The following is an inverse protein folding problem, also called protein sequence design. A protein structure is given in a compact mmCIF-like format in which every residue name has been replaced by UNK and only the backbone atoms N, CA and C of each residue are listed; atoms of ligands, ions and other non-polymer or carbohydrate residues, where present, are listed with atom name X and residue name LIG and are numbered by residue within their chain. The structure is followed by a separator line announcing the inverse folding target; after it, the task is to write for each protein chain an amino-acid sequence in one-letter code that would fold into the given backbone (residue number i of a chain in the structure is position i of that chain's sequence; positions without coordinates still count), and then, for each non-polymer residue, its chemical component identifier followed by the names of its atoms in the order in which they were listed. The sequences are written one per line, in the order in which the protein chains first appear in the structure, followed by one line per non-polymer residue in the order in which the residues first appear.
data_IF_526174081729
#
_entry.id   IF_526174081729
#
_cell.length_a   1.000
_cell.length_b   1.000
_cell.length_c   1.000
_cell.angle_alpha   90.00
_cell.angle_beta   90.00
_cell.angle_gamma   90.00
#
_symmetry.space_group_name_H-M   'P 1'
#
loop_
_entity.id
_entity.type
_entity.pdbx_description
1 polymer ?
#
# COMPACT_ATOMS: atom_id res chain seq x y z
N UNK A 1 -4.71 -9.46 12.96
CA UNK A 1 -6.03 -9.21 12.02
C UNK A 1 -7.05 -8.91 12.79
N UNK A 2 -8.21 -8.82 12.10
CA UNK A 2 -9.63 -8.27 12.93
C UNK A 2 -10.26 -9.45 12.83
N UNK A 3 -10.96 -9.85 14.39
CA UNK A 3 -11.69 -11.28 14.18
C UNK A 3 -13.30 -10.78 12.95
N UNK A 4 -13.23 -11.85 12.77
CA UNK A 4 -14.36 -12.04 11.46
C UNK A 4 -15.52 -12.63 12.72
N UNK A 5 -16.83 -12.55 11.60
CA UNK A 5 -17.92 -13.23 12.36
C UNK A 5 -17.88 -14.68 12.81
N UNK A 6 -17.47 -14.95 11.59
CA UNK A 6 -17.26 -16.61 11.68
C UNK A 6 -16.24 -17.04 12.99
N UNK A 7 -15.23 -16.04 13.17
CA UNK A 7 -14.44 -17.03 13.87
C UNK A 7 -15.14 -16.40 15.36
N UNK A 8 -15.81 -15.55 15.58
CA UNK A 8 -16.36 -15.03 16.51
C UNK A 8 -17.47 -16.37 17.48
N UNK A 9 -18.23 -17.05 16.22
CA UNK A 9 -19.00 -17.66 16.52
C UNK A 9 -18.77 -19.10 16.46
N UNK A 10 -17.35 -19.16 16.36
CA UNK A 10 -16.18 -20.20 16.65
C UNK A 10 -15.83 -20.71 17.82
N UNK A 11 -15.86 -18.91 18.84
CA UNK A 11 -15.34 -19.02 20.00
C UNK A 11 -15.76 -20.28 20.96
N UNK A 12 -14.91 -20.51 21.85
CA UNK A 12 -15.43 -21.59 23.07
C UNK A 12 -16.24 -20.78 24.04
N UNK A 13 -17.54 -21.52 24.09
CA UNK A 13 -18.96 -21.28 24.50
C UNK A 13 -19.54 -20.24 24.46
N UNK A 14 -19.76 -19.95 23.13
CA UNK A 14 -20.98 -19.47 22.01
C UNK A 14 -21.64 -20.59 20.95
N UNK A 15 -21.05 -21.67 20.99
CA UNK A 15 -21.76 -22.79 19.84
C UNK A 15 -23.23 -22.73 20.22
N UNK A 16 -23.76 -22.47 21.35
CA UNK A 16 -25.34 -22.19 21.14
C UNK A 16 -25.79 -21.17 20.04
N UNK A 17 -25.08 -19.99 19.83
CA UNK A 17 -24.89 -18.79 18.38
C UNK A 17 -25.44 -19.66 17.45
N UNK A 18 -26.89 -19.13 16.29
CA UNK A 18 -26.20 -19.99 15.26
C UNK A 18 -26.73 -18.40 14.63
N UNK A 19 -26.28 -18.98 13.23
CA UNK A 19 -26.37 -18.39 11.95
C UNK A 19 -27.67 -18.72 11.50
N UNK A 20 -28.46 -17.86 10.92
CA UNK A 20 -30.12 -18.09 10.30
C UNK A 20 -30.22 -17.37 8.77
N UNK A 21 -29.20 -16.24 8.49
CA UNK A 21 -28.74 -15.79 7.40
C UNK A 21 -27.82 -15.47 6.95
N UNK A 22 -27.41 -14.48 5.78
CA UNK A 22 -26.33 -13.81 5.30
C UNK A 22 -24.83 -14.39 5.79
N UNK A 23 -24.97 -15.47 5.27
CA UNK A 23 -23.87 -16.13 5.01
C UNK A 23 -22.68 -15.78 4.63
N UNK A 24 -23.30 -14.84 3.61
CA UNK A 24 -21.49 -14.23 2.48
C UNK A 24 -20.81 -12.94 3.51
N UNK A 25 -21.61 -12.60 4.66
CA UNK A 25 -21.08 -11.95 5.19
C UNK A 25 -20.35 -12.11 6.29
N UNK A 26 -20.01 -13.46 6.82
CA UNK A 26 -18.98 -14.06 7.34
C UNK A 26 -18.07 -13.70 7.48
N UNK A 27 -17.11 -13.01 6.95
CA UNK A 27 -16.32 -12.90 6.79
C UNK A 27 -15.84 -11.48 7.04
N UNK A 28 -17.17 -10.56 7.28
CA UNK A 28 -16.90 -9.65 7.60
C UNK A 28 -16.09 -9.07 8.93
N UNK A 29 -15.13 -8.37 9.39
CA UNK A 29 -14.81 -7.92 9.93
C UNK A 29 -15.44 -7.10 11.17
N UNK A 30 -15.09 -7.97 12.57
CA UNK A 30 -16.10 -6.96 13.77
C UNK A 30 -14.94 -6.38 14.45
N UNK A 31 -15.11 -4.92 14.50
CA UNK A 31 -14.51 -4.40 15.62
C UNK A 31 -14.95 -4.21 17.35
N UNK A 32 -16.15 -4.32 17.41
CA UNK A 32 -16.85 -4.23 19.11
C UNK A 32 -18.31 -4.87 18.77
N UNK A 33 -18.84 -5.13 19.98
CA UNK A 33 -20.12 -5.43 19.89
C UNK A 33 -20.73 -3.83 20.60
N UNK A 34 -21.95 -4.15 20.13
CA UNK A 34 -22.95 -2.78 21.01
C UNK A 34 -24.21 -3.39 20.77
N UNK A 35 -24.53 -3.36 22.24
CA UNK A 35 -26.03 -3.71 22.64
C UNK A 35 -27.00 -2.56 22.71
N UNK A 36 -28.50 -3.17 21.44
CA UNK A 36 -29.11 -1.81 21.28
C UNK A 36 -30.53 -2.00 22.44
N UNK A 37 -30.56 -1.02 23.03
CA UNK A 37 -31.29 -0.04 24.02
C UNK A 37 -32.75 0.41 23.51
N UNK A 38 -32.43 1.20 22.59
CA UNK A 38 -32.97 2.35 21.63
C UNK A 38 -34.09 1.33 20.75
N UNK A 39 -34.82 2.45 20.45
CA UNK A 39 -35.54 1.71 18.90
C UNK A 39 -35.14 1.90 18.09
N UNK A 40 -33.86 2.87 17.72
CA UNK A 40 -32.90 2.71 16.40
C UNK A 40 -31.75 2.88 16.88
N UNK A 41 -30.78 2.50 15.81
CA UNK A 41 -29.44 2.33 16.08
C UNK A 41 -28.39 3.08 15.66
N UNK A 42 -29.14 3.89 13.99
CA UNK A 42 -28.33 4.55 13.61
C UNK A 42 -27.47 5.92 14.06
N UNK A 43 -28.09 6.34 15.07
CA UNK A 43 -26.98 7.42 15.80
C UNK A 43 -25.66 6.57 16.80
N UNK A 44 -26.26 5.50 17.14
CA UNK A 44 -24.70 4.80 18.21
C UNK A 44 -24.32 4.11 17.53
N UNK A 45 -24.24 4.08 16.30
CA UNK A 45 -23.06 2.92 16.09
C UNK A 45 -22.22 3.58 14.79
N UNK A 46 -21.05 3.36 14.27
CA UNK A 46 -20.09 3.39 13.10
C UNK A 46 -19.38 2.87 12.11
N UNK A 47 -20.13 1.41 12.53
CA UNK A 47 -19.85 0.36 11.63
C UNK A 47 -19.02 -0.57 11.74
N UNK A 48 -19.15 -1.87 11.23
CA UNK A 48 -18.37 -3.20 11.95
C UNK A 48 -19.08 -3.62 12.99
N UNK A 49 -19.87 -2.88 13.42
CA UNK A 49 -19.96 -3.80 15.29
C UNK A 49 -21.05 -4.81 14.65
N UNK A 50 -20.70 -5.72 15.83
CA UNK A 50 -21.92 -7.14 15.91
C UNK A 50 -22.91 -6.44 16.75
N UNK A 51 -24.28 -6.34 16.21
CA UNK A 51 -25.41 -5.40 17.16
C UNK A 51 -26.23 -6.21 17.57
N UNK A 52 -26.19 -6.21 18.92
CA UNK A 52 -27.40 -7.25 19.77
C UNK A 52 -28.66 -6.52 20.05
N UNK A 53 -29.69 -7.31 19.38
CA UNK A 53 -31.21 -6.89 19.64
C UNK A 53 -31.39 -7.84 20.67
N UNK A 54 -32.16 -6.67 22.05
CA UNK A 54 -33.06 -8.07 22.93
C UNK A 54 -34.24 -6.99 22.74
N UNK A 55 -35.53 -7.77 23.02
CA UNK A 55 -36.64 -6.74 23.55
C UNK A 55 -36.77 -6.56 24.89
N UNK A 56 -35.97 -6.47 25.87
CA UNK A 56 -36.04 -6.44 27.14
C UNK A 56 -36.26 -4.66 27.61
N UNK A 57 -35.76 -3.80 27.06
CA UNK A 57 -35.94 -2.00 27.13
C UNK A 57 -36.95 -1.61 26.44
N UNK A 58 -37.41 -2.08 25.03
CA UNK A 58 -37.99 -1.94 23.85
C UNK A 58 -38.73 -3.13 23.60
N UNK A 59 -39.96 -3.21 23.30
CA UNK A 59 -40.60 -4.41 22.53
C UNK A 59 -40.52 -4.17 21.05
N UNK A 60 -39.84 -5.68 20.06
CA UNK A 60 -39.38 -5.53 18.95
C UNK A 60 -40.74 -6.04 18.07
N UNK A 61 -41.38 -5.42 17.57
CA UNK A 61 -41.99 -6.21 15.92
C UNK A 61 -40.87 -6.42 14.67
N UNK A 62 -42.09 -7.55 13.89
CA UNK A 62 -41.22 -7.30 12.75
C UNK A 62 -40.24 -6.08 11.73
N UNK A 63 -41.37 -4.75 11.91
CA UNK A 63 -41.46 -3.69 11.30
C UNK A 63 -40.04 -3.28 11.50
N UNK A 64 -40.02 -3.01 13.00
CA UNK A 64 -38.67 -2.76 14.24
C UNK A 64 -37.82 -3.10 13.29
N UNK A 65 -37.75 -4.53 13.71
CA UNK A 65 -36.33 -5.41 13.33
C UNK A 65 -35.74 -5.43 11.96
N UNK A 66 -37.03 -4.98 10.87
CA UNK A 66 -36.37 -4.91 9.83
C UNK A 66 -35.61 -3.38 9.19
N UNK A 67 -36.28 -2.20 10.22
CA UNK A 67 -35.86 -1.17 9.92
C UNK A 67 -34.28 -0.90 10.84
N UNK A 68 -34.26 -1.64 12.17
CA UNK A 68 -33.05 -1.41 12.02
C UNK A 68 -31.52 -2.28 11.61
N UNK A 69 -32.44 -3.31 10.60
CA UNK A 69 -31.64 -4.38 9.97
C UNK A 69 -30.82 -3.39 9.04
N UNK A 70 -32.32 -2.82 8.36
CA UNK A 70 -31.89 -1.37 6.74
C UNK A 70 -30.33 -0.08 7.91
N UNK A 71 -30.59 0.59 9.10
CA UNK A 71 -29.62 1.17 9.52
C UNK A 71 -28.94 0.60 9.99
N UNK A 72 -28.83 -0.35 10.31
CA UNK A 72 -27.11 -1.61 10.54
C UNK A 72 -26.98 -1.55 8.93
N UNK A 73 -27.41 -1.89 7.84
CA UNK A 73 -26.65 -1.98 6.56
C UNK A 73 -26.29 -0.64 5.86
N UNK A 74 -26.87 0.64 6.24
CA UNK A 74 -26.51 2.15 5.96
C UNK A 74 -25.47 2.34 6.55
N UNK A 75 -25.29 1.89 7.89
CA UNK A 75 -23.83 2.26 8.83
C UNK A 75 -22.56 1.02 8.95
N UNK A 76 -23.02 0.32 7.50
CA UNK A 76 -21.82 -1.50 7.78
C UNK A 76 -21.78 -1.73 8.63
N UNK A 77 -22.77 -2.30 9.40
CA UNK A 77 -22.36 -2.91 10.49
C UNK A 77 -21.99 -4.44 10.09
N UNK A 78 -21.26 -5.37 10.86
CA UNK A 78 -20.59 -6.74 10.85
C UNK A 78 -21.83 -7.87 10.68
N UNK A 79 -22.64 -7.38 11.66
CA UNK A 79 -24.11 -8.42 11.76
C UNK A 79 -24.56 -8.02 12.93
N UNK A 80 -26.36 -8.58 12.76
CA UNK A 80 -27.08 -8.54 13.71
C UNK A 80 -27.31 -9.75 14.15
N UNK A 81 -27.71 -9.57 16.02
CA UNK A 81 -27.54 -10.87 16.91
C UNK A 81 -29.07 -10.81 17.64
N UNK A 82 -29.93 -11.69 17.14
CA UNK A 82 -31.30 -11.95 17.87
C UNK A 82 -31.01 -12.15 19.49
N UNK A 83 -31.93 -12.10 20.36
CA UNK A 83 -31.88 -12.46 21.23
C UNK A 83 -33.37 -13.18 21.42
N UNK A 84 -33.51 -14.51 21.19
CA UNK A 84 -34.27 -15.22 20.93
C UNK A 84 -35.31 -15.93 22.05
N UNK A 85 -35.92 -15.90 22.94
CA UNK A 85 -36.89 -16.74 24.21
C UNK A 85 -38.17 -16.25 24.69
N UNK A 86 -38.86 -16.83 25.13
CA UNK A 86 -40.58 -16.82 25.20
C UNK A 86 -40.84 -15.94 26.13
N UNK A 87 -39.87 -14.80 26.33
CA UNK A 87 -39.76 -14.15 27.58
C UNK A 87 -40.53 -12.44 26.55
N UNK A 88 -39.85 -12.53 25.54
CA UNK A 88 -39.48 -11.09 24.55
C UNK A 88 -39.69 -11.28 22.64
N UNK A 89 -38.41 -11.75 22.31
CA UNK A 89 -38.71 -12.13 21.25
C UNK A 89 -38.55 -13.90 20.88
N UNK A 90 -39.73 -14.32 20.63
CA UNK A 90 -39.79 -15.83 20.13
C UNK A 90 -39.47 -16.26 19.06
N UNK A 91 -39.40 -15.50 18.25
CA UNK A 91 -38.54 -16.09 17.22
C UNK A 91 -38.24 -15.21 16.21
N UNK A 92 -36.87 -15.69 15.18
CA UNK A 92 -36.63 -14.51 14.28
C UNK A 92 -37.75 -14.66 13.37
N UNK A 93 -38.34 -13.26 12.51
CA UNK A 93 -39.06 -13.47 11.22
C UNK A 93 -39.10 -14.06 10.34
N UNK A 94 -39.41 -14.47 9.35
CA UNK A 94 -38.86 -15.08 8.00
C UNK A 94 -38.39 -13.92 6.92
N UNK A 95 -39.53 -12.90 6.81
CA UNK A 95 -39.16 -11.64 6.13
C UNK A 95 -37.97 -10.89 6.82
N UNK A 96 -37.28 -10.82 7.86
CA UNK A 96 -36.30 -10.58 8.19
C UNK A 96 -34.97 -11.92 8.13
N UNK A 97 -34.85 -13.10 7.74
CA UNK A 97 -34.26 -13.99 7.37
C UNK A 97 -33.86 -13.89 6.15
N UNK A 98 -34.99 -13.37 5.49
CA UNK A 98 -34.61 -13.32 4.12
C UNK A 98 -33.99 -12.10 3.25
N UNK A 99 -34.47 -10.55 4.42
CA UNK A 99 -34.08 -9.53 4.12
C UNK A 99 -32.57 -9.40 4.27
N UNK A 100 -31.79 -10.49 5.42
CA UNK A 100 -30.48 -10.07 6.22
C UNK A 100 -29.69 -11.03 4.64
N UNK A 101 -30.32 -11.98 4.47
CA UNK A 101 -29.82 -13.09 3.52
C UNK A 101 -29.72 -11.79 2.10
N UNK A 102 -30.48 -11.20 1.51
CA UNK A 102 -30.47 -10.69 0.39
C UNK A 102 -29.45 -8.96 0.09
N UNK A 103 -29.34 -9.46 2.02
CA UNK A 103 -28.25 -7.65 1.98
C UNK A 103 -27.04 -8.25 2.53
N UNK A 104 -26.56 -9.97 2.69
CA UNK A 104 -25.62 -10.26 2.96
C UNK A 104 -25.22 -10.04 4.33
N UNK A 105 -26.21 -9.77 4.98
CA UNK A 105 -25.73 -9.16 6.70
C UNK A 105 -25.84 -10.74 7.39
N UNK A 106 -24.93 -10.88 8.52
CA UNK A 106 -24.92 -12.30 9.38
C UNK A 106 -25.92 -12.27 10.16
N UNK A 107 -27.22 -12.46 9.77
CA UNK A 107 -28.52 -12.75 10.66
C UNK A 107 -28.24 -14.03 11.85
N UNK A 108 -27.62 -13.60 13.29
CA UNK A 108 -27.54 -14.75 14.60
C UNK A 108 -28.52 -14.91 15.56
N UNK A 109 -29.08 -16.10 15.68
CA UNK A 109 -29.34 -16.14 17.06
C UNK A 109 -28.78 -16.48 18.08
N UNK A 110 -29.54 -15.77 18.89
CA UNK A 110 -28.44 -16.17 20.27
C UNK A 110 -29.82 -16.32 21.39
N UNK A 111 -29.90 -17.93 21.58
CA UNK A 111 -30.74 -18.24 22.58
C UNK A 111 -30.51 -17.76 24.00
N UNK A 112 -31.64 -17.68 24.67
CA UNK A 112 -32.05 -16.56 26.23
C UNK A 112 -31.51 -17.34 27.01
N UNK A 113 -31.00 -18.79 27.08
CA UNK A 113 -30.59 -19.53 28.20
C UNK A 113 -29.20 -19.13 27.94
N UNK A 114 -28.11 -18.47 26.74
CA UNK A 114 -26.84 -17.97 26.84
C UNK A 114 -26.68 -16.94 26.94
N UNK A 115 -26.72 -16.60 28.33
CA UNK A 115 -26.28 -15.34 29.29
C UNK A 115 -25.42 -14.24 28.35
N UNK A 116 -26.01 -13.31 27.80
CA UNK A 116 -25.41 -11.84 27.57
C UNK A 116 -24.29 -11.39 28.47
N UNK A 117 -24.07 -11.79 29.35
CA UNK A 117 -22.41 -11.25 30.26
C UNK A 117 -21.48 -12.37 29.79
N UNK A 118 -21.63 -13.77 29.59
CA UNK A 118 -21.10 -14.63 29.38
C UNK A 118 -20.49 -14.52 27.42
N UNK A 119 -21.33 -14.15 26.43
CA UNK A 119 -21.29 -13.68 25.35
C UNK A 119 -20.33 -12.57 24.92
N UNK A 120 -20.55 -11.60 25.70
CA UNK A 120 -19.74 -10.12 25.91
C UNK A 120 -18.71 -10.25 26.05
N UNK A 121 -18.45 -10.98 27.10
CA UNK A 121 -16.98 -10.78 27.94
C UNK A 121 -16.16 -12.41 27.05
N UNK A 122 -16.91 -13.42 26.26
CA UNK A 122 -15.93 -13.81 25.51
C UNK A 122 -15.59 -13.08 23.80
N UNK A 123 -16.46 -12.05 23.07
CA UNK A 123 -16.10 -11.47 22.45
C UNK A 123 -15.49 -10.45 22.40
N UNK A 124 -15.51 -9.10 23.70
CA UNK A 124 -14.71 -8.79 24.14
C UNK A 124 -12.92 -8.98 24.09
N UNK A 125 -13.31 -10.21 24.87
CA UNK A 125 -12.21 -10.50 25.57
C UNK A 125 -11.26 -10.76 24.30
N UNK A 126 -11.68 -11.45 23.19
CA UNK A 126 -11.47 -11.63 21.80
C UNK A 126 -10.87 -10.80 21.07
N UNK A 127 -11.54 -9.55 21.07
CA UNK A 127 -10.95 -8.24 20.52
C UNK A 127 -10.10 -8.05 21.13
N UNK A 128 -9.88 -7.72 21.56
CA UNK A 128 -8.91 -6.55 23.33
C UNK A 128 -7.44 -8.01 22.81
N UNK A 129 -7.92 -9.03 22.76
CA UNK A 129 -6.47 -10.16 22.49
C UNK A 129 -6.12 -10.14 20.93
N UNK A 130 -7.07 -10.01 19.87
CA UNK A 130 -6.64 -9.32 18.49
C UNK A 130 -6.28 -8.61 18.25
N UNK A 131 -6.41 -6.79 19.16
CA UNK A 131 -5.93 -6.08 18.32
C UNK A 131 -4.72 -5.84 19.21
N UNK A 132 -3.96 -6.65 20.43
CA UNK A 132 -2.68 -6.55 21.26
C UNK A 132 -2.13 -7.34 20.33
N UNK A 133 -2.41 -8.33 19.60
CA UNK A 133 -1.66 -9.37 19.25
C UNK A 133 -1.29 -8.40 17.87
N UNK A 134 -1.74 -7.97 17.41
CA UNK A 134 -1.62 -7.04 16.07
C UNK A 134 -0.63 -5.92 16.23
N UNK A 135 -1.09 -5.10 17.16
CA UNK A 135 -0.08 -3.97 17.69
C UNK A 135 1.56 -4.64 18.34
N UNK A 136 1.15 -5.71 18.96
CA UNK A 136 2.50 -6.64 18.91
C UNK A 136 3.31 -7.20 17.55
N UNK A 137 2.78 -7.16 16.57
CA UNK A 137 3.09 -8.00 15.38
C UNK A 137 3.81 -6.37 14.73
N UNK A 138 3.22 -5.30 14.53
CA UNK A 138 3.59 -4.03 14.16
C UNK A 138 4.52 -3.74 15.03
N UNK A 139 4.89 -3.50 16.52
CA UNK A 139 6.21 -3.27 16.93
C UNK A 139 7.16 -4.09 16.71
N UNK A 140 7.30 -5.49 16.82
CA UNK A 140 8.14 -6.36 16.31
C UNK A 140 8.85 -6.12 14.89
N UNK A 141 7.98 -5.88 13.81
CA UNK A 141 8.03 -5.74 12.51
C UNK A 141 8.69 -3.67 12.64
N UNK A 142 8.34 -3.30 13.40
CA UNK A 142 8.90 -2.23 13.59
C UNK A 142 10.64 -2.06 14.12
N UNK A 143 10.33 -2.52 14.66
CA UNK A 143 11.69 -2.40 15.43
C UNK A 143 12.75 -3.45 14.53
N UNK A 144 12.59 -3.92 14.00
CA UNK A 144 13.29 -5.41 13.05
C UNK A 144 13.46 -4.38 11.49
N UNK A 145 12.73 -3.21 10.87
CA UNK A 145 12.91 -2.59 10.17
C UNK A 145 13.73 -1.70 10.60
N UNK A 146 13.66 -1.02 11.71
CA UNK A 146 14.60 0.07 11.85
C UNK A 146 15.90 -0.36 12.73
N UNK A 147 15.75 -1.36 13.36
CA UNK A 147 17.55 -2.10 13.72
C UNK A 147 16.78 -1.14 15.49
N UNK A 148 15.85 -0.91 15.61
CA UNK A 148 15.91 -0.25 17.53
C UNK A 148 15.35 -1.54 18.47
N UNK A 149 16.45 -2.51 18.35
CA UNK A 149 15.82 -4.11 19.64
C UNK A 149 17.12 -3.89 20.39
N UNK A 150 17.05 -4.00 21.44
CA UNK A 150 17.85 -4.35 22.63
C UNK A 150 19.11 -6.13 22.08
N UNK A 151 17.80 -6.67 21.52
CA UNK A 151 18.87 -7.78 21.35
C UNK A 151 17.73 -8.68 20.34
N UNK A 152 18.39 -9.40 19.17
CA UNK A 152 17.67 -9.87 18.46
C UNK A 152 17.23 -11.04 18.71
N UNK A 153 17.85 -12.31 19.25
CA UNK A 153 17.05 -13.36 19.51
C UNK A 153 15.74 -13.11 20.79
N UNK A 154 16.08 -12.29 21.74
CA UNK A 154 14.34 -12.00 21.99
C UNK A 154 13.41 -11.17 20.80
N UNK A 155 13.76 -10.79 20.24
CA UNK A 155 12.75 -10.23 19.21
C UNK A 155 12.42 -11.47 17.77
N UNK A 156 13.33 -12.29 17.52
CA UNK A 156 13.02 -13.63 16.72
C UNK A 156 12.26 -14.20 17.58
N UNK A 157 12.27 -14.09 19.03
CA UNK A 157 11.16 -15.22 19.77
C UNK A 157 9.84 -14.82 19.90
N UNK A 158 9.91 -13.33 20.09
CA UNK A 158 8.63 -12.48 19.97
C UNK A 158 7.74 -12.61 18.79
N UNK A 159 8.70 -12.82 17.85
CA UNK A 159 7.76 -13.20 15.98
C UNK A 159 7.78 -14.19 16.05
N UNK A 160 8.25 -15.25 16.51
CA UNK A 160 7.63 -16.72 16.08
C UNK A 160 6.57 -16.96 17.44
N UNK A 161 6.26 -16.76 18.93
CA UNK A 161 5.15 -16.27 19.29
C UNK A 161 3.62 -16.01 18.56
N UNK A 162 4.24 -14.82 18.07
CA UNK A 162 3.20 -13.96 16.70
C UNK A 162 2.75 -14.83 15.19
N UNK A 163 3.70 -15.90 15.70
CA UNK A 163 3.19 -16.48 14.58
C UNK A 163 4.45 -15.65 12.92
N UNK A 164 4.95 -14.50 13.22
CA UNK A 164 5.09 -13.84 12.28
C UNK A 164 6.69 -15.45 11.53
N UNK A 165 7.00 -15.67 10.09
CA UNK A 165 7.87 -16.21 9.54
C UNK A 165 8.93 -15.50 8.53
N UNK A 166 9.80 -15.37 9.34
CA UNK A 166 11.18 -14.72 9.16
C UNK A 166 12.07 -15.73 7.96
N UNK A 167 11.64 -17.20 8.12
CA UNK A 167 12.45 -18.19 7.11
C UNK A 167 12.39 -18.02 5.91
N UNK A 168 11.46 -17.55 5.26
CA UNK A 168 11.07 -17.36 3.85
C UNK A 168 12.18 -16.10 3.46
N UNK A 169 12.24 -15.80 2.11
CA UNK A 169 12.55 -14.56 1.45
C UNK A 169 11.62 -13.79 1.72
N UNK A 170 12.02 -12.43 2.38
CA UNK A 170 11.05 -10.97 1.99
C UNK A 170 11.96 -10.10 1.64
N UNK A 171 11.06 -9.48 0.92
CA UNK A 171 11.55 -7.76 0.62
C UNK A 171 10.38 -7.09 1.35
N UNK A 172 10.90 -5.83 1.62
CA UNK A 172 10.89 -4.69 2.22
C UNK A 172 9.85 -3.56 1.12
N UNK A 173 9.19 -3.48 1.30
CA UNK A 173 7.84 -2.53 0.20
C UNK A 173 7.67 -1.15 1.12
N UNK A 174 8.08 -0.10 0.46
CA UNK A 174 7.76 1.19 1.19
C UNK A 174 7.24 1.95 0.28
N UNK A 175 5.95 2.36 0.60
CA UNK A 175 4.92 3.33 -0.23
C UNK A 175 5.03 5.03 0.34
N UNK A 176 4.70 5.53 -0.37
CA UNK A 176 4.33 7.23 -0.26
C UNK A 176 3.80 7.66 -0.91
N UNK A 177 2.71 8.72 -0.52
CA UNK A 177 1.45 9.59 -1.07
C UNK A 177 2.59 10.63 -1.41
N UNK A 178 2.47 11.21 -2.63
CA UNK A 178 2.85 12.20 -3.54
C UNK A 178 2.00 12.92 -4.13
N UNK A 179 2.50 14.54 -4.27
CA UNK A 179 1.60 15.25 -4.19
C UNK A 179 1.13 16.60 -3.58
N UNK A 180 1.65 15.91 -1.94
CA UNK A 180 1.14 16.78 -0.89
C UNK A 180 1.62 17.86 -1.08
N UNK A 181 2.58 18.90 -1.32
CA UNK A 181 2.99 20.00 -1.65
C UNK A 181 1.78 20.84 -2.92
N UNK A 182 1.53 20.23 -3.59
CA UNK A 182 0.44 20.72 -4.55
C UNK A 182 -0.87 20.90 -4.09
N UNK A 183 -1.68 19.71 -3.00
CA UNK A 183 -2.49 19.81 -2.24
C UNK A 183 -2.45 21.36 -1.51
N UNK A 184 -1.65 21.60 -0.48
CA UNK A 184 -1.70 22.28 0.09
C UNK A 184 -1.52 23.87 -0.29
N UNK A 185 -0.94 23.48 -2.03
CA UNK A 185 -1.24 25.12 -2.70
C UNK A 185 -2.62 25.07 -3.26
N UNK A 186 -3.28 24.21 -3.56
CA UNK A 186 -4.19 24.52 -4.36
C UNK A 186 -5.86 24.33 -3.29
N UNK A 187 -5.85 24.15 -2.11
CA UNK A 187 -6.73 23.72 -0.93
C UNK A 187 -6.34 24.93 0.16
N UNK A 188 -7.20 25.81 0.80
CA UNK A 188 -6.91 26.04 2.34
C UNK A 188 -6.52 24.75 3.16
N UNK A 189 -5.25 25.39 3.94
CA UNK A 189 -4.46 24.20 5.02
C UNK A 189 -5.30 23.58 5.09
N UNK A 190 -6.74 23.67 6.46
CA UNK A 190 -7.55 22.82 6.99
C UNK A 190 -8.12 21.73 6.13
N UNK A 191 -8.71 22.14 4.87
CA UNK A 191 -9.62 21.59 3.73
C UNK A 191 -8.24 20.18 3.17
N UNK A 192 -7.09 21.34 2.73
CA UNK A 192 -5.79 20.19 2.37
C UNK A 192 -5.59 18.86 3.52
N UNK A 193 -5.34 19.50 4.85
CA UNK A 193 -5.28 18.38 6.10
C UNK A 193 -6.22 16.84 5.95
N UNK A 194 -7.66 17.60 6.09
CA UNK A 194 -8.81 16.77 5.95
C UNK A 194 -8.71 15.36 5.04
N UNK A 195 -8.64 16.30 3.83
CA UNK A 195 -8.29 15.44 2.38
C UNK A 195 -6.98 14.28 2.63
N UNK A 196 -5.59 14.97 3.28
CA UNK A 196 -5.07 14.14 3.02
C UNK A 196 -4.98 12.96 4.38
N UNK A 197 -5.72 13.52 5.29
CA UNK A 197 -6.11 12.21 6.41
C UNK A 197 -7.04 11.21 5.66
N UNK A 198 -8.23 11.74 4.93
CA UNK A 198 -8.86 11.04 4.28
C UNK A 198 -8.39 10.01 3.26
N UNK A 199 -7.43 10.36 2.15
CA UNK A 199 -6.70 9.88 1.19
C UNK A 199 -5.24 8.88 2.25
N UNK A 200 -4.92 8.90 3.34
CA UNK A 200 -4.47 8.08 4.12
C UNK A 200 -4.78 6.77 4.77
N UNK A 201 -5.93 7.20 5.11
CA UNK A 201 -6.65 6.09 5.74
C UNK A 201 -7.59 5.38 4.53
N UNK A 202 -7.57 5.66 3.57
CA UNK A 202 -8.06 4.65 2.29
C UNK A 202 -7.02 4.31 1.96
N UNK A 203 -6.29 4.64 1.58
CA UNK A 203 -4.99 3.93 1.49
C UNK A 203 -4.81 2.84 2.33
N UNK A 204 -4.59 3.27 3.40
CA UNK A 204 -4.21 2.18 4.57
C UNK A 204 -5.35 0.88 4.74
N UNK A 205 -6.50 1.38 4.71
CA UNK A 205 -8.07 0.30 4.56
C UNK A 205 -7.64 -0.75 3.37
N UNK A 206 -7.52 -0.34 2.17
CA UNK A 206 -7.38 -0.94 1.02
C UNK A 206 -6.47 -1.66 1.08
N UNK A 207 -4.98 -1.14 0.70
CA UNK A 207 -3.64 -1.69 1.04
C UNK A 207 -3.60 -3.20 2.38
N UNK A 208 -4.41 -2.79 3.51
CA UNK A 208 -4.69 -3.71 4.63
C UNK A 208 -5.50 -4.82 4.24
N UNK A 209 -6.44 -4.69 3.81
CA UNK A 209 -7.26 -5.60 2.84
C UNK A 209 -7.07 -6.03 1.73
N UNK A 210 -6.29 -5.50 0.77
CA UNK A 210 -5.52 -6.40 -0.23
C UNK A 210 -4.28 -7.75 0.14
N UNK A 211 -3.62 -7.04 1.11
CA UNK A 211 -3.32 -8.07 1.72
C UNK A 211 -3.46 -9.04 2.81
N UNK A 212 -4.16 -9.11 3.58
CA UNK A 212 -5.23 -9.72 3.78
C UNK A 212 -5.57 -11.29 2.86
N UNK A 213 -6.20 -10.00 1.65
CA UNK A 213 -6.68 -11.65 0.52
C UNK A 213 -5.59 -11.86 0.18
N UNK A 214 -4.38 -12.01 -0.30
CA UNK A 214 -3.15 -12.44 -0.50
C UNK A 214 -2.79 -13.37 0.00
N UNK A 215 -3.22 -13.63 1.95
CA UNK A 215 -2.87 -14.43 2.72
C UNK A 215 -1.80 -13.80 3.22
N UNK A 216 -1.29 -12.34 3.71
CA UNK A 216 -0.19 -11.84 4.20
C UNK A 216 -0.22 -12.07 5.09
N UNK A 217 0.67 -12.48 5.88
CA UNK A 217 0.77 -12.67 8.03
C UNK A 217 1.33 -11.67 8.07
N UNK A 218 1.87 -10.98 7.75
CA UNK A 218 2.52 -9.59 8.09
C UNK A 218 1.64 -8.28 7.90
N UNK A 219 1.96 -7.42 9.25
CA UNK A 219 0.68 -6.22 9.34
C UNK A 219 1.65 -5.04 8.20
N UNK A 220 0.29 -4.34 8.12
CA UNK A 220 1.03 -3.09 7.70
C UNK A 220 1.02 -2.28 8.86
N UNK A 221 2.65 -1.24 8.46
CA UNK A 221 3.05 -0.18 9.22
C UNK A 221 3.16 0.91 8.66
N UNK A 222 3.09 1.96 9.66
CA UNK A 222 3.24 3.38 8.96
C UNK A 222 4.13 3.92 9.77
N UNK A 223 4.91 4.62 9.36
CA UNK A 223 5.95 5.69 9.73
C UNK A 223 6.39 6.65 8.22
N UNK A 224 6.76 7.90 9.43
CA UNK A 224 7.26 9.27 8.40
C UNK A 224 6.75 9.17 7.14
N UNK A 225 5.35 8.94 7.18
CA UNK A 225 4.18 9.06 5.94
C UNK A 225 4.77 8.38 5.20
N UNK A 226 5.31 7.32 5.39
CA UNK A 226 5.34 5.74 4.37
C UNK A 226 4.04 4.62 4.92
N UNK A 227 3.66 4.09 4.15
CA UNK A 227 3.53 2.36 4.72
C UNK A 227 4.56 1.61 4.39
N UNK A 228 4.40 0.72 5.13
CA UNK A 228 6.14 -0.50 5.26
C UNK A 228 5.15 -1.75 5.05
N UNK A 229 5.45 -2.71 4.30
CA UNK A 229 5.29 -3.66 4.53
C UNK A 229 5.81 -5.02 3.89
N UNK A 230 6.08 -6.16 4.12
CA UNK A 230 6.64 -7.02 3.90
C UNK A 230 6.00 -8.42 2.74
N UNK A 231 6.99 -8.45 1.52
CA UNK A 231 6.24 -9.49 0.33
C UNK A 231 6.82 -10.71 0.22
N UNK A 232 6.83 -11.54 0.26
CA UNK A 232 7.21 -12.60 0.09
C UNK A 232 7.99 -12.55 -1.70
N UNK A 233 9.38 -13.21 -1.16
CA UNK A 233 10.28 -13.42 -2.68
C UNK A 233 10.51 -14.89 -2.83
N UNK A 234 9.66 -15.45 -2.74
CA UNK A 234 9.65 -16.99 -3.82
C UNK A 234 9.51 -16.75 -5.19
N UNK A 235 10.29 -17.59 -5.77
CA UNK A 235 10.20 -18.02 -7.47
C UNK A 235 8.93 -18.02 -7.90
N UNK A 236 8.58 -17.34 -8.97
CA UNK A 236 6.85 -17.11 -9.61
C UNK A 236 6.11 -15.89 -8.98
N UNK A 237 6.10 -16.44 -7.26
CA UNK A 237 5.20 -15.30 -6.36
C UNK A 237 5.95 -14.02 -6.78
N UNK A 238 7.11 -13.75 -6.27
CA UNK A 238 7.16 -12.32 -6.42
C UNK A 238 6.86 -11.65 -7.83
N UNK A 239 6.84 -11.70 -8.90
CA UNK A 239 6.48 -11.13 -10.24
C UNK A 239 4.70 -11.37 -10.13
N UNK A 240 4.13 -12.09 -9.26
CA UNK A 240 2.60 -11.72 -9.20
C UNK A 240 2.33 -10.49 -8.18
N UNK A 241 2.83 -10.56 -7.17
CA UNK A 241 3.03 -9.88 -6.15
C UNK A 241 3.10 -8.15 -6.72
N UNK A 242 4.47 -8.14 -7.60
CA UNK A 242 4.69 -7.28 -8.00
C UNK A 242 3.48 -6.47 -8.87
N UNK A 243 3.35 -7.53 -9.61
CA UNK A 243 1.96 -7.28 -10.84
C UNK A 243 0.99 -6.52 -10.46
N UNK A 244 0.28 -6.84 -9.09
CA UNK A 244 -0.41 -6.47 -8.30
C UNK A 244 -0.36 -5.49 -7.83
N UNK A 245 0.57 -4.83 -7.45
CA UNK A 245 0.55 -4.35 -6.42
C UNK A 245 1.41 -2.56 -8.02
N UNK A 246 1.58 -3.11 -9.10
CA UNK A 246 1.56 -2.21 -9.93
C UNK A 246 0.66 -1.85 -10.38
N UNK A 247 -0.62 -2.58 -10.75
CA UNK A 247 -1.97 -2.36 -11.55
C UNK A 247 -2.47 -1.89 -10.07
N UNK A 248 -2.36 -2.32 -8.59
CA UNK A 248 -2.93 -1.42 -7.61
C UNK A 248 -2.84 0.61 -7.65
N UNK A 249 -1.23 0.31 -7.55
CA UNK A 249 -0.93 1.75 -7.92
C UNK A 249 -1.76 2.39 -8.87
N UNK A 250 -1.43 2.13 -9.81
CA UNK A 250 -2.33 2.51 -11.05
C UNK A 250 -3.48 3.19 -11.11
N UNK A 251 -4.54 2.05 -10.32
CA UNK A 251 -5.76 2.34 -10.50
C UNK A 251 -6.03 3.42 -9.08
N UNK A 252 -5.56 3.88 -8.40
CA UNK A 252 -5.39 4.70 -7.18
C UNK A 252 -4.68 5.76 -7.74
N UNK A 253 -3.93 6.09 -8.51
CA UNK A 253 -3.89 7.27 -9.03
C UNK A 253 -4.53 7.43 -10.33
N UNK A 254 -5.81 7.02 -10.80
CA UNK A 254 -6.89 7.67 -11.74
C UNK A 254 -7.65 8.67 -10.98
N UNK A 255 -7.66 9.01 -9.28
CA UNK A 255 -8.64 9.52 -9.01
C UNK A 255 -8.14 11.17 -9.06
N UNK A 256 -9.65 11.85 -9.17
CA UNK A 256 -9.13 13.36 -9.64
C UNK A 256 -8.71 14.21 -8.27
N UNK A 257 -7.94 13.50 -7.36
CA UNK A 257 -7.77 13.85 -5.86
C UNK A 257 -6.63 14.98 -6.10
N UNK A 258 -5.55 14.46 -6.99
CA UNK A 258 -4.24 15.48 -7.82
C UNK A 258 -2.79 14.71 -7.02
N UNK A 259 -3.45 13.37 -5.61
CA UNK A 259 -2.31 12.65 -5.11
C UNK A 259 -2.14 11.40 -5.68
N UNK A 260 -0.84 10.95 -5.68
CA UNK A 260 -0.42 9.36 -6.49
C UNK A 260 0.25 9.01 -5.39
N UNK A 261 0.65 7.60 -6.07
CA UNK A 261 1.50 6.65 -5.09
C UNK A 261 2.64 6.13 -6.13
N UNK A 262 3.72 6.12 -5.11
CA UNK A 262 5.10 5.37 -5.17
C UNK A 262 5.54 4.38 -3.97
N UNK A 263 5.78 3.54 -4.87
CA UNK A 263 6.67 2.23 -4.08
C UNK A 263 7.96 1.87 -4.47
N UNK A 264 8.83 2.07 -3.31
CA UNK A 264 10.62 1.24 -3.41
C UNK A 264 10.13 0.01 -2.96
N UNK A 265 10.64 -0.93 -3.61
CA UNK A 265 11.05 -2.79 -3.20
C UNK A 265 12.80 -2.38 -2.67
N UNK A 266 12.33 -3.36 -1.76
CA UNK A 266 13.99 -3.93 -1.42
C UNK A 266 14.81 -5.14 -2.53
N UNK A 267 16.25 -5.09 -2.22
CA UNK A 267 16.46 -6.62 -2.58
C UNK A 267 15.88 -7.78 -1.15
N UNK A 268 15.81 -8.82 -1.82
CA UNK A 268 15.47 -9.91 -0.80
C UNK A 268 16.02 -9.86 0.52
N UNK A 269 15.07 -10.11 1.42
CA UNK A 269 16.42 -10.52 2.94
C UNK A 269 16.03 -11.68 3.25
N UNK A 270 16.86 -12.44 3.37
CA UNK A 270 17.07 -14.13 4.30
C UNK A 270 17.55 -14.08 5.46
N UNK A 271 17.60 -13.02 6.09
CA UNK A 271 18.47 -13.09 7.71
C UNK A 271 17.58 -11.71 7.96
N UNK A 272 17.29 -11.49 9.33
CA UNK A 272 16.50 -10.54 10.39
C UNK A 272 17.61 -9.82 10.57
N UNK A 273 18.89 -9.92 10.46
CA UNK A 273 19.42 -8.57 10.36
C UNK A 273 19.41 -7.92 9.03
N UNK A 274 19.27 -8.29 8.53
CA UNK A 274 19.06 -6.93 6.82
C UNK A 274 17.80 -6.68 6.92
N UNK A 275 16.69 -6.21 7.42
CA UNK A 275 16.01 -5.34 7.52
C UNK A 275 15.70 -3.96 7.48
N UNK A 276 16.99 -3.71 8.37
CA UNK A 276 17.49 -2.04 8.25
C UNK A 276 17.93 -1.77 6.82
N UNK A 277 18.77 -2.63 6.88
CA UNK A 277 19.07 -2.58 5.41
C UNK A 277 18.08 -2.22 4.34
N UNK A 278 17.36 -3.57 4.44
CA UNK A 278 16.48 -3.65 3.36
C UNK A 278 15.48 -2.46 3.36
N UNK A 279 15.29 -1.91 4.60
CA UNK A 279 14.33 -0.93 4.88
C UNK A 279 15.08 0.68 4.00
N UNK A 280 16.11 0.86 4.56
CA UNK A 280 16.80 2.14 3.09
C UNK A 280 16.89 1.56 1.99
N UNK A 281 16.75 0.15 1.02
CA UNK A 281 16.66 0.04 0.30
C UNK A 281 15.84 0.46 -0.51
N UNK A 282 14.82 -0.14 0.13
CA UNK A 282 13.18 0.55 -0.34
C UNK A 282 13.30 1.88 -0.45
N UNK A 283 13.73 2.55 0.86
CA UNK A 283 13.94 4.30 0.95
C UNK A 283 14.13 4.58 -0.38
N UNK A 284 15.34 4.16 -0.70
CA UNK A 284 16.36 4.65 -1.67
C UNK A 284 15.73 4.37 -3.30
N UNK A 285 15.04 3.36 -3.42
CA UNK A 285 14.35 2.62 -4.61
C UNK A 285 13.27 4.39 -4.55
N UNK A 286 12.45 4.30 -3.47
CA UNK A 286 11.06 5.23 -3.45
C UNK A 286 11.49 6.43 -3.97
N UNK A 287 12.53 7.33 -3.30
CA UNK A 287 13.19 8.90 -3.96
C UNK A 287 13.77 8.53 -5.45
N UNK A 288 14.27 7.33 -5.54
CA UNK A 288 14.77 7.80 -7.33
C UNK A 288 13.66 7.25 -7.83
N UNK A 289 12.20 6.68 -7.62
CA UNK A 289 11.13 6.71 -8.61
C UNK A 289 10.87 7.92 -9.16
N UNK A 290 10.67 8.90 -8.17
CA UNK A 290 10.14 10.07 -8.67
C UNK A 290 11.48 11.05 -9.99
N UNK A 291 12.30 10.23 -9.62
CA UNK A 291 13.22 11.44 -10.89
C UNK A 291 13.75 10.42 -12.11
N UNK A 292 12.81 9.32 -12.48
CA UNK A 292 13.70 8.33 -13.34
C UNK A 292 12.51 7.92 -14.40
N UNK A 293 10.90 7.25 -13.57
CA UNK A 293 10.22 6.68 -14.32
C UNK A 293 9.12 6.57 -13.37
N UNK A 294 8.19 7.91 -13.73
CA UNK A 294 6.84 8.67 -12.93
C UNK A 294 5.72 7.10 -13.78
N UNK A 295 5.90 6.68 -15.24
CA UNK A 295 4.91 6.21 -15.18
C UNK A 295 4.92 3.86 -14.98
N UNK A 296 5.86 3.90 -13.79
CA UNK A 296 6.01 2.57 -13.68
C UNK A 296 5.72 2.50 -11.91
N UNK A 297 5.69 4.03 -11.49
CA UNK A 297 5.45 4.33 -10.17
C UNK A 297 5.70 2.89 -8.96
N UNK A 298 6.47 1.78 -9.52
CA UNK A 298 7.39 0.94 -8.56
C UNK A 298 9.09 1.08 -8.94
N UNK A 299 9.76 1.03 -8.03
CA UNK A 299 11.01 0.69 -8.48
C UNK A 299 11.57 -0.22 -7.71
N UNK A 300 12.44 -0.95 -8.05
CA UNK A 300 13.05 -2.26 -7.34
C UNK A 300 14.20 -2.20 -7.29
N UNK A 301 15.10 -2.34 -6.66
CA UNK A 301 16.34 -1.90 -5.65
C UNK A 301 17.25 -2.33 -6.07
N UNK A 302 16.87 -3.92 -7.14
CA UNK A 302 18.02 -4.78 -7.74
C UNK A 302 17.69 -4.23 -9.32
N UNK A 303 17.23 -3.74 -9.41
CA UNK A 303 16.74 -3.21 -10.89
C UNK A 303 17.61 -1.65 -11.00
N UNK A 304 18.03 -1.12 -10.17
CA UNK A 304 18.76 0.28 -10.10
C UNK A 304 19.95 0.66 -10.66
N UNK A 305 20.73 -0.77 -10.61
CA UNK A 305 22.34 -0.46 -11.23
C UNK A 305 22.85 0.39 -10.78
N UNK A 306 23.97 1.29 -11.50
CA UNK A 306 24.51 2.27 -10.76
C UNK A 306 24.08 3.41 -10.10
N UNK A 307 23.27 3.88 -10.74
CA UNK A 307 22.05 4.66 -9.76
C UNK A 307 21.98 4.94 -8.55
N UNK A 308 21.72 3.73 -7.73
CA UNK A 308 22.10 3.54 -6.42
C UNK A 308 23.20 4.04 -5.88
N UNK A 309 24.29 3.57 -6.43
CA UNK A 309 25.39 4.79 -6.16
C UNK A 309 25.84 6.33 -6.13
N UNK A 310 24.98 6.14 -7.58
CA UNK A 310 25.09 8.27 -7.54
C UNK A 310 23.96 8.77 -6.43
N UNK A 311 23.17 8.10 -5.81
CA UNK A 311 22.11 8.70 -4.97
C UNK A 311 23.36 8.42 -3.65
N UNK A 312 24.28 7.87 -3.69
CA UNK A 312 24.88 7.87 -1.93
C UNK A 312 26.07 8.70 -2.53
N UNK A 313 26.24 9.41 -3.40
CA UNK A 313 26.94 10.53 -3.62
C UNK A 313 26.26 11.97 -2.82
N UNK A 314 26.97 12.33 -1.84
CA UNK A 314 26.20 13.38 -1.01
C UNK A 314 26.89 14.88 -1.27
N UNK A 315 27.43 14.79 -2.51
CA UNK A 315 27.91 16.31 -2.94
C UNK A 315 27.30 16.28 -4.75
N UNK A 316 26.21 16.96 -4.35
CA UNK A 316 25.37 17.16 -5.71
C UNK A 316 26.49 18.03 -6.87
N UNK A 317 27.30 18.93 -6.36
CA UNK A 317 28.01 19.79 -7.17
C UNK A 317 29.05 18.63 -8.37
N UNK A 318 30.00 17.67 -7.33
CA UNK A 318 30.55 16.70 -8.03
C UNK A 318 29.59 15.92 -9.13
N UNK A 319 28.33 15.68 -8.88
CA UNK A 319 27.59 15.00 -10.04
C UNK A 319 27.11 15.75 -11.38
N UNK A 320 26.73 16.72 -10.79
CA UNK A 320 26.65 18.49 -11.99
C UNK A 320 27.99 18.36 -12.92
N UNK A 321 29.38 18.23 -12.29
CA UNK A 321 30.43 18.41 -12.82
C UNK A 321 30.80 17.49 -13.98
N UNK A 322 30.55 16.37 -12.97
CA UNK A 322 30.91 15.14 -14.10
C UNK A 322 29.79 14.92 -15.51
N UNK A 323 28.69 15.72 -15.16
CA UNK A 323 27.83 15.63 -16.26
C UNK A 323 28.05 16.78 -17.18
N UNK A 324 28.33 17.91 -17.08
CA UNK A 324 29.00 19.37 -17.47
C UNK A 324 30.05 18.42 -18.23
N UNK A 325 30.94 18.18 -17.58
CA UNK A 325 32.13 17.92 -18.15
C UNK A 325 32.19 16.57 -19.33
N UNK A 326 31.15 15.65 -19.43
CA UNK A 326 31.20 14.50 -19.97
C UNK A 326 30.36 14.97 -21.09
N UNK A 327 28.71 16.02 -20.62
CA UNK A 327 28.32 16.40 -21.68
C UNK A 327 27.72 17.43 -22.07
N UNK A 328 28.23 18.48 -20.98
CA UNK A 328 27.65 19.94 -21.25
C UNK A 328 28.22 20.34 -22.71
N UNK A 329 29.26 19.75 -23.73
CA UNK A 329 29.68 20.53 -24.45
C UNK A 329 28.56 20.04 -26.05
N UNK A 330 27.77 18.82 -25.77
CA UNK A 330 26.47 18.91 -26.81
C UNK A 330 25.15 19.83 -26.09
N UNK A 331 25.04 20.38 -25.05
CA UNK A 331 24.11 21.59 -24.77
C UNK A 331 24.34 22.62 -25.79
N UNK A 332 23.65 22.74 -26.77
CA UNK A 332 23.82 23.79 -27.59
C UNK A 332 22.44 25.36 -27.44
N UNK A 333 22.37 25.81 -26.44
CA UNK A 333 21.57 27.01 -25.90
C UNK A 333 21.05 27.91 -26.67
N UNK A 334 21.90 28.57 -27.54
CA UNK A 334 21.63 29.38 -29.28
C UNK A 334 20.58 28.56 -30.24
N UNK A 335 20.04 27.46 -30.04
CA UNK A 335 19.36 26.78 -30.98
C UNK A 335 18.16 26.09 -30.77
N UNK A 336 17.04 26.93 -31.86
CA UNK A 336 16.16 25.88 -31.59
C UNK A 336 15.72 24.71 -30.57
N UNK A 337 16.79 23.85 -30.71
CA UNK A 337 16.17 22.44 -29.80
C UNK A 337 17.85 22.19 -29.05
N UNK A 338 18.23 22.97 -27.72
CA UNK A 338 19.32 23.06 -26.85
C UNK A 338 20.21 21.52 -26.96
N UNK A 339 18.89 20.72 -26.42
CA UNK A 339 19.15 19.28 -26.05
C UNK A 339 19.11 17.99 -27.47
N UNK A 340 19.26 18.58 -28.43
CA UNK A 340 18.41 17.72 -29.91
C UNK A 340 19.77 16.91 -29.82
N UNK A 341 21.09 16.70 -29.52
CA UNK A 341 22.47 16.11 -30.02
C UNK A 341 22.53 15.30 -28.47
N UNK A 342 22.08 15.26 -27.22
CA UNK A 342 22.06 14.59 -26.09
C UNK A 342 20.75 13.93 -26.29
N UNK A 343 19.58 14.10 -26.84
CA UNK A 343 18.13 13.42 -27.30
C UNK A 343 18.57 11.78 -28.19
N UNK A 344 19.79 12.73 -29.03
CA UNK A 344 20.27 11.62 -30.44
C UNK A 344 21.50 10.48 -29.52
N UNK A 345 21.97 11.22 -28.51
CA UNK A 345 23.15 10.17 -27.75
C UNK A 345 22.58 9.29 -27.29
N UNK A 346 21.36 9.63 -26.53
CA UNK A 346 20.52 8.81 -25.59
C UNK A 346 19.71 7.95 -26.24
N UNK A 347 19.23 8.24 -27.45
CA UNK A 347 18.44 7.13 -28.06
C UNK A 347 19.69 6.08 -28.43
N UNK A 348 20.68 6.28 -29.05
CA UNK A 348 21.94 5.95 -29.55
C UNK A 348 22.25 4.64 -28.61
N UNK A 349 22.46 5.14 -27.42
CA UNK A 349 23.10 4.11 -26.42
C UNK A 349 21.97 3.45 -25.73
N UNK A 350 20.35 3.51 -25.31
CA UNK A 350 19.19 2.83 -25.81
C UNK A 350 18.93 1.62 -26.66
N UNK A 351 19.86 1.75 -27.98
CA UNK A 351 19.75 1.06 -28.75
C UNK A 351 20.84 0.46 -29.01
N UNK A 352 21.82 0.48 -28.22
CA UNK A 352 22.88 -0.28 -28.29
C UNK A 352 23.97 -0.11 -29.18
N UNK A 353 24.46 1.55 -29.71
CA UNK A 353 25.14 1.62 -30.67
C UNK A 353 24.17 1.47 -32.50
N UNK A 354 22.86 0.67 -32.65
CA UNK A 354 22.00 0.16 -33.78
C UNK A 354 21.44 1.85 -34.27
N UNK A 355 22.16 2.33 -35.22
CA UNK A 355 21.78 3.26 -35.98
C UNK A 355 20.86 3.06 -36.69
N UNK A 356 20.17 2.35 -37.17
CA UNK A 356 19.17 1.54 -38.24
C UNK A 356 17.38 1.86 -37.22
N UNK A 357 17.96 1.06 -35.75
CA UNK A 357 17.14 1.16 -34.97
C UNK A 357 16.65 3.19 -33.84
N UNK A 358 17.55 3.26 -33.85
CA UNK A 358 17.86 4.67 -32.82
C UNK A 358 17.25 5.92 -34.26
N UNK A 359 17.32 5.49 -35.77
CA UNK A 359 16.64 6.47 -36.76
C UNK A 359 15.60 6.23 -36.73
N UNK A 360 15.02 5.04 -36.85
CA UNK A 360 13.48 5.09 -36.47
C UNK A 360 12.95 5.21 -35.24
N UNK A 361 13.57 5.25 -33.90
CA UNK A 361 13.11 5.28 -32.93
C UNK A 361 12.45 7.12 -32.98
N UNK A 362 13.86 7.89 -33.59
CA UNK A 362 13.93 9.19 -33.66
C UNK A 362 12.91 9.97 -34.71
N UNK A 363 12.34 9.23 -35.51
CA UNK A 363 11.33 9.50 -36.74
C UNK A 363 12.32 10.21 -37.59
N UNK A 364 13.88 9.64 -37.90
CA UNK A 364 14.51 10.85 -39.22
C UNK A 364 15.08 9.74 -39.93
N UNK A 365 15.41 10.59 -41.09
CA UNK A 365 16.36 9.73 -42.09
C UNK A 365 17.92 8.86 -41.43
N UNK A 366 18.50 8.24 -41.96
CA UNK A 366 19.60 7.89 -41.86
C UNK A 366 20.83 8.58 -41.56
N UNK A 367 20.70 9.27 -42.90
CA UNK A 367 21.48 10.13 -43.04
C UNK A 367 21.91 12.02 -41.88
N UNK A 368 20.56 12.13 -41.67
CA UNK A 368 20.65 13.25 -40.98
C UNK A 368 21.08 12.40 -39.31
N UNK A 369 20.79 11.15 -38.90
CA UNK A 369 21.48 10.49 -37.89
C UNK A 369 22.68 10.42 -37.96
N UNK A 370 23.68 10.41 -39.03
CA UNK A 370 24.68 10.02 -39.39
C UNK A 370 25.51 11.56 -39.07
N UNK A 371 25.39 12.69 -40.06
CA UNK A 371 25.40 13.77 -39.50
C UNK A 371 25.54 14.20 -37.86
N UNK A 372 24.44 13.95 -37.14
CA UNK A 372 24.58 14.13 -35.70
C UNK A 372 25.23 13.71 -35.11
N UNK A 373 25.23 12.08 -35.23
CA UNK A 373 27.07 11.19 -35.04
C UNK A 373 28.48 11.88 -34.91
N UNK A 374 28.53 12.20 -36.14
CA UNK A 374 30.00 12.94 -36.29
C UNK A 374 29.92 14.28 -35.57
N UNK A 375 28.92 15.12 -35.39
CA UNK A 375 29.26 15.87 -34.83
C UNK A 375 29.05 15.91 -33.09
N UNK A 376 28.42 14.95 -32.43
CA UNK A 376 28.70 14.47 -30.97
C UNK A 376 30.27 13.83 -30.65
N UNK A 377 30.53 13.09 -31.79
CA UNK A 377 31.99 12.53 -32.18
C UNK A 377 33.22 14.14 -31.89
N UNK A 378 33.11 15.17 -32.87
CA UNK A 378 33.76 16.19 -33.18
C UNK A 378 33.79 17.00 -31.94
N UNK A 379 32.46 17.14 -30.90
CA UNK A 379 32.16 18.04 -29.71
C UNK A 379 33.12 17.02 -28.83
N UNK A 380 32.70 15.67 -28.58
CA UNK A 380 33.38 14.79 -27.48
C UNK A 380 34.65 14.67 -27.46
N UNK A 381 35.18 14.59 -28.83
CA UNK A 381 36.80 14.17 -29.03
C UNK A 381 36.98 12.51 -29.42
N UNK A 382 35.44 12.06 -29.40
CA UNK A 382 35.55 10.57 -28.50
C UNK A 382 35.03 9.73 -29.62
N UNK A 383 35.06 8.80 -30.31
CA UNK A 383 33.77 8.22 -31.19
C UNK A 383 32.71 7.50 -29.92
N UNK A 384 31.52 7.68 -30.67
CA UNK A 384 30.19 7.29 -29.73
C UNK A 384 30.70 5.33 -29.33
N UNK A 385 31.17 4.68 -30.09
CA UNK A 385 31.48 3.55 -29.80
C UNK A 385 32.74 3.53 -28.84
N UNK A 386 33.11 4.16 -28.50
CA UNK A 386 34.45 4.14 -27.39
C UNK A 386 34.02 3.92 -25.91
N UNK A 387 34.14 2.86 -25.44
CA UNK A 387 33.63 2.11 -24.38
C UNK A 387 33.63 2.99 -23.22
N UNK A 388 34.73 3.31 -22.90
CA UNK A 388 34.57 4.29 -21.52
C UNK A 388 34.06 5.88 -21.64
N UNK A 389 34.16 6.09 -22.86
CA UNK A 389 33.16 7.37 -23.52
C UNK A 389 31.36 7.40 -22.95
N UNK A 390 31.30 6.22 -23.94
CA UNK A 390 30.02 4.90 -23.45
C UNK A 390 29.49 5.06 -22.23
N UNK A 391 30.06 4.75 -21.36
CA UNK A 391 29.60 4.23 -20.02
C UNK A 391 29.64 6.11 -19.47
N UNK A 392 30.11 6.62 -19.64
CA UNK A 392 30.58 8.26 -18.52
C UNK A 392 29.58 8.74 -19.23
N UNK A 393 29.05 8.62 -20.34
CA UNK A 393 27.41 9.19 -21.46
C UNK A 393 26.54 9.06 -20.87
N UNK A 394 26.66 7.59 -20.66
CA UNK A 394 25.36 6.99 -20.05
C UNK A 394 24.97 7.45 -18.52
N UNK A 395 26.13 7.47 -18.00
CA UNK A 395 26.33 7.82 -16.33
C UNK A 395 25.73 9.35 -16.36
N UNK A 396 26.59 10.09 -17.17
CA UNK A 396 26.08 11.84 -17.27
C UNK A 396 24.69 12.07 -17.52
N UNK A 397 24.01 10.98 -18.56
CA UNK A 397 22.84 11.48 -19.13
C UNK A 397 21.78 10.38 -17.64
N UNK A 398 21.92 9.36 -17.07
CA UNK A 398 20.74 9.27 -15.21
C UNK A 398 21.56 10.33 -14.63
N UNK A 399 22.67 11.46 -14.26
CA UNK A 399 22.64 12.12 -13.55
C UNK A 399 21.89 13.31 -13.56
N UNK A 400 21.58 13.50 -15.07
CA UNK A 400 21.05 14.74 -15.91
C UNK A 400 19.61 14.74 -15.68
N UNK A 401 19.20 12.89 -15.96
CA UNK A 401 17.59 12.77 -15.89
C UNK A 401 17.50 13.49 -14.27
N UNK A 402 17.81 13.32 -13.21
CA UNK A 402 17.85 13.10 -12.01
C UNK A 402 17.68 14.55 -11.57
N UNK A 403 18.67 15.22 -12.36
CA UNK A 403 18.72 16.88 -12.04
C UNK A 403 17.39 17.68 -13.07
N UNK A 404 16.86 17.38 -13.85
CA UNK A 404 16.01 17.83 -14.50
C UNK A 404 14.46 17.74 -13.73
N UNK A 405 14.38 16.91 -12.76
CA UNK A 405 13.29 16.60 -12.10
C UNK A 405 13.33 17.66 -10.85
N UNK A 406 14.08 17.68 -10.02
CA UNK A 406 14.18 19.08 -9.22
C UNK A 406 13.85 20.45 -9.53
N UNK A 407 14.61 20.84 -11.03
CA UNK A 407 14.10 21.35 -11.51
C UNK A 407 12.67 22.34 -11.74
N UNK A 408 11.80 21.12 -11.75
CA UNK A 408 10.14 21.34 -11.75
C UNK A 408 9.41 21.32 -10.86
N UNK A 409 9.88 21.68 -9.71
CA UNK A 409 9.64 21.82 -8.52
C UNK A 409 10.03 22.89 -7.65
N UNK A 410 11.16 23.52 -8.54
CA UNK A 410 11.23 24.91 -7.96
C UNK A 410 10.11 26.14 -8.27
N UNK A 411 10.15 26.79 -7.66
CA UNK A 411 8.88 27.65 -8.02
C UNK A 411 9.19 29.12 -8.95
#
# INVERSE_FOLDING_TARGET
MSLTVSEILALEGLSAMRLRAGKQGLQLAVRWYYVAENENIAEWIMGGELVFITGINHPRDEENLIHLLMEGKQRGIAGMVILTGDAYIQAIPPRLIALADELGIPLIEQPYLLKMVIVTERIGTALVRSENALQSQRDILLQLLTGDYPDLQILHQRALHQQLDFTRPLRVAALRLEGIPRLFRQFPPEQAEAWLQQARRTVRQRLQQQLNQQGNPFPLVERSNMFLFLLPDEEGEFYQQKTWLQAWLIALAEGDDGLSLLCGLSAPVQQLQGYQRALSQARQALDLSDNLRPAQRISDYQQLGFIKLLSAVSDPALLSDFMHDTLGCLIEPDRKSPWLLMETLETLLQESGNVVRAAERLGIHRNTLHQRIQRIEKLTGYPVSHPQFHLNASVALAIWRMSQNHLREQP
#
